data_IF_855450202724
#
_entry.id   IF_855450202724
#
_cell.length_a   1.000
_cell.length_b   1.000
_cell.length_c   1.000
_cell.angle_alpha   90.00
_cell.angle_beta   90.00
_cell.angle_gamma   90.00
#
_symmetry.space_group_name_H-M   'P 1'
#
loop_
_entity.id
_entity.type
_entity.pdbx_description
1 polymer ?
#
# COMPACT_ATOMS: atom_id res chain seq x y z
N UNK A 1 -8.46 42.51 7.00
CA UNK A 1 -7.94 41.16 7.46
C UNK A 1 -8.95 40.38 7.32
N UNK A 2 -8.60 39.19 6.84
CA UNK A 2 -9.35 37.43 6.29
C UNK A 2 -9.52 37.02 7.49
N UNK A 3 -10.13 36.95 8.52
CA UNK A 3 -10.06 36.19 9.77
C UNK A 3 -10.74 34.42 9.04
N UNK A 4 -9.85 33.73 9.01
CA UNK A 4 -10.02 31.72 8.49
C UNK A 4 -11.06 31.27 9.88
N UNK A 5 -12.12 31.37 9.41
CA UNK A 5 -13.11 30.86 10.41
C UNK A 5 -12.56 29.64 10.78
N UNK A 6 -12.32 29.00 11.96
CA UNK A 6 -11.85 27.39 11.71
C UNK A 6 -12.93 26.25 11.31
N UNK A 7 -12.26 25.29 11.17
CA UNK A 7 -12.97 24.04 10.36
C UNK A 7 -14.34 24.19 11.26
N UNK A 8 -15.46 24.57 11.02
CA UNK A 8 -16.68 23.57 11.81
C UNK A 8 -16.35 22.41 12.41
N UNK A 9 -16.13 22.26 13.73
CA UNK A 9 -16.50 20.47 13.57
C UNK A 9 -18.02 19.70 13.46
N UNK A 10 -18.56 20.42 13.18
CA UNK A 10 -20.16 19.78 12.82
C UNK A 10 -20.62 19.52 11.15
N UNK A 11 -19.35 19.75 10.71
CA UNK A 11 -19.52 19.03 9.16
C UNK A 11 -18.02 18.38 8.53
N UNK A 12 -17.48 17.35 9.64
CA UNK A 12 -16.81 16.10 9.40
C UNK A 12 -17.61 15.64 8.67
N UNK A 13 -18.00 15.62 7.51
CA UNK A 13 -19.23 14.40 6.96
C UNK A 13 -18.63 12.75 7.44
N UNK A 14 -19.54 12.00 8.20
CA UNK A 14 -18.93 10.71 8.63
C UNK A 14 -18.01 10.17 7.68
N UNK A 15 -17.17 9.35 8.65
CA UNK A 15 -15.76 8.77 7.49
C UNK A 15 -16.28 7.89 6.55
N UNK A 16 -16.43 7.42 5.47
CA UNK A 16 -17.01 6.69 4.32
C UNK A 16 -16.79 5.06 5.51
N UNK A 17 -17.55 4.49 5.35
CA UNK A 17 -17.47 2.67 5.24
C UNK A 17 -16.69 2.27 4.23
N UNK A 18 -15.30 2.70 4.53
CA UNK A 18 -14.65 1.58 3.80
C UNK A 18 -14.56 0.44 4.61
N UNK A 19 -14.48 -0.80 3.58
CA UNK A 19 -14.14 -1.64 3.75
C UNK A 19 -13.24 -2.02 4.73
N UNK A 20 -13.17 -2.94 6.01
CA UNK A 20 -12.52 -3.23 6.56
C UNK A 20 -10.86 -3.85 5.69
N UNK A 21 -9.72 -2.66 6.37
CA UNK A 21 -8.91 -3.28 5.40
C UNK A 21 -8.62 -4.52 5.71
N UNK A 22 -8.19 -5.38 4.60
CA UNK A 22 -7.61 -7.24 4.30
C UNK A 22 -6.22 -7.54 5.72
N UNK A 23 -6.51 -7.20 6.82
CA UNK A 23 -5.40 -7.09 7.11
C UNK A 23 -5.16 -8.74 7.80
N UNK A 24 -5.90 -9.32 7.46
CA UNK A 24 -5.71 -10.85 7.84
C UNK A 24 -5.54 -11.76 6.56
N UNK A 25 -5.14 -11.69 5.45
CA UNK A 25 -5.17 -12.23 4.13
C UNK A 25 -3.92 -11.67 3.31
N UNK A 26 -3.20 -11.02 3.73
CA UNK A 26 -2.13 -10.91 2.75
C UNK A 26 -1.09 -11.66 2.35
N UNK A 27 -1.01 -12.33 1.83
CA UNK A 27 0.39 -12.96 1.40
C UNK A 27 1.83 -12.91 1.15
N UNK A 28 1.38 -11.28 0.46
CA UNK A 28 2.75 -10.81 -0.05
C UNK A 28 3.64 -9.98 0.83
N UNK A 29 4.88 -10.69 0.92
CA UNK A 29 5.30 -9.64 1.83
C UNK A 29 5.96 -8.27 1.79
N UNK A 30 5.68 -8.03 0.11
CA UNK A 30 6.49 -6.56 -0.16
C UNK A 30 5.08 -5.63 -0.08
N UNK A 31 3.81 -6.17 0.13
CA UNK A 31 2.63 -5.51 0.34
C UNK A 31 1.96 -5.74 1.49
N UNK A 32 2.93 -6.71 2.61
CA UNK A 32 2.76 -6.50 4.21
C UNK A 32 3.68 -5.38 4.74
N UNK A 33 4.81 -5.04 4.24
CA UNK A 33 5.89 -4.46 4.51
C UNK A 33 5.20 -2.72 3.88
N UNK A 34 4.49 -2.77 2.91
CA UNK A 34 3.99 -1.01 2.63
C UNK A 34 3.35 -0.88 3.66
N UNK A 35 1.86 -1.87 3.97
CA UNK A 35 1.18 -1.80 4.80
C UNK A 35 1.54 -1.31 6.71
N UNK A 36 2.01 -1.95 6.66
CA UNK A 36 3.22 -1.86 8.05
C UNK A 36 3.71 -0.24 8.30
N UNK A 37 4.00 0.33 7.12
CA UNK A 37 4.70 1.88 6.79
C UNK A 37 3.53 2.68 6.58
N UNK A 38 2.49 2.21 6.37
CA UNK A 38 1.11 3.02 6.09
C UNK A 38 0.63 3.36 7.23
N UNK A 39 0.17 1.98 8.20
CA UNK A 39 -0.10 2.03 9.71
C UNK A 39 0.60 3.20 10.96
N UNK A 40 2.23 3.21 10.49
CA UNK A 40 3.16 4.32 11.31
C UNK A 40 2.41 5.96 10.49
N UNK A 41 2.38 6.33 10.18
CA UNK A 41 2.38 7.18 8.55
C UNK A 41 1.65 8.46 9.72
N UNK A 42 0.81 8.08 10.12
CA UNK A 42 0.20 9.28 10.87
C UNK A 42 0.23 9.74 12.14
N UNK A 43 1.62 8.90 12.45
CA UNK A 43 2.36 9.18 13.76
C UNK A 43 3.43 10.24 12.85
N UNK A 44 3.72 10.16 11.39
CA UNK A 44 4.86 11.23 10.99
C UNK A 44 4.29 12.50 10.89
N UNK A 45 5.03 13.44 10.47
CA UNK A 45 4.66 14.72 10.38
C UNK A 45 3.96 14.55 8.65
N UNK A 46 2.88 15.78 8.63
CA UNK A 46 2.56 15.79 7.26
C UNK A 46 3.46 16.46 5.84
N UNK A 47 4.82 17.03 6.64
CA UNK A 47 5.78 17.37 5.04
C UNK A 47 6.53 16.11 4.89
N UNK A 48 6.46 14.95 5.74
CA UNK A 48 6.99 13.45 5.23
C UNK A 48 6.63 12.92 4.76
N UNK A 49 4.99 13.05 4.67
CA UNK A 49 3.59 11.85 4.17
C UNK A 49 4.01 12.17 2.63
N UNK A 50 4.30 12.89 1.64
CA UNK A 50 4.87 12.70 0.26
C UNK A 50 5.91 12.25 0.03
N UNK A 51 7.04 12.50 0.69
CA UNK A 51 8.38 11.25 0.54
C UNK A 51 7.59 9.46 0.67
N UNK A 52 6.84 9.71 1.99
CA UNK A 52 6.80 8.14 2.51
C UNK A 52 6.16 7.52 1.29
N UNK A 53 5.15 8.06 0.83
CA UNK A 53 4.14 8.16 -0.53
C UNK A 53 4.91 7.46 -1.41
N UNK A 54 5.78 8.04 -1.99
CA UNK A 54 6.70 7.91 -2.88
C UNK A 54 7.33 7.26 -2.92
N UNK A 55 8.06 6.73 -2.16
CA UNK A 55 9.40 5.86 -1.52
C UNK A 55 8.50 4.41 -1.55
N UNK A 56 7.07 4.58 -1.46
CA UNK A 56 6.22 3.43 -0.97
C UNK A 56 5.79 2.88 -2.19
N UNK A 57 5.54 3.39 -3.56
CA UNK A 57 5.21 3.14 -4.78
C UNK A 57 6.48 2.99 -5.23
N UNK A 58 7.54 3.99 -5.15
CA UNK A 58 9.04 3.04 -5.77
C UNK A 58 9.13 1.46 -5.50
N UNK A 59 9.10 1.02 -4.25
CA UNK A 59 9.42 -0.55 -3.81
C UNK A 59 8.27 -1.02 -4.14
N UNK A 60 6.80 -0.85 -4.42
CA UNK A 60 6.24 -1.53 -4.44
C UNK A 60 6.45 -1.69 -6.42
N UNK A 61 6.48 -0.88 -7.31
CA UNK A 61 6.52 -1.12 -8.41
C UNK A 61 8.05 -1.92 -8.55
N UNK A 62 8.93 -1.46 -8.19
CA UNK A 62 10.56 -2.71 -8.34
C UNK A 62 9.82 -3.60 -7.75
N UNK A 63 9.22 -3.79 -7.18
CA UNK A 63 8.65 -5.42 -6.30
C UNK A 63 7.57 -6.23 -7.63
N UNK A 64 7.09 -5.37 -8.29
CA UNK A 64 6.02 -5.67 -9.47
C UNK A 64 7.17 -6.19 -10.56
N UNK A 65 8.00 -5.28 -11.20
CA UNK A 65 8.79 -5.46 -12.23
C UNK A 65 9.91 -6.26 -11.88
N UNK A 66 10.09 -6.57 -10.55
CA UNK A 66 10.93 -7.84 -10.57
C UNK A 66 10.16 -9.23 -10.98
N UNK A 67 11.08 -9.64 -12.47
CA UNK A 67 10.39 -11.09 -12.49
C UNK A 67 10.71 -12.29 -11.70
N UNK A 68 10.12 -12.66 -10.78
CA UNK A 68 9.61 -13.95 -10.45
C UNK A 68 9.80 -15.13 -10.77
N UNK A 69 10.91 -15.57 -10.24
CA UNK A 69 11.70 -16.83 -11.14
C UNK A 69 10.68 -18.24 -11.55
N UNK A 70 9.62 -18.04 -10.44
CA UNK A 70 8.83 -19.58 -10.26
C UNK A 70 8.01 -19.60 -11.23
N UNK A 71 7.95 -18.96 -12.05
CA UNK A 71 6.12 -19.03 -12.98
C UNK A 71 6.94 -20.42 -14.46
N UNK A 72 8.44 -19.82 -14.47
CA UNK A 72 8.73 -20.59 -16.04
C UNK A 72 8.96 -22.17 -15.59
N UNK A 73 9.35 -22.46 -14.17
CA UNK A 73 10.02 -24.01 -13.81
C UNK A 73 8.57 -24.94 -13.62
N UNK A 74 7.46 -24.09 -13.88
CA UNK A 74 6.10 -25.36 -13.98
C UNK A 74 5.74 -25.56 -15.44
N UNK A 75 6.05 -24.72 -16.20
CA UNK A 75 5.73 -25.20 -17.95
C UNK A 75 6.93 -26.23 -18.21
N UNK A 76 7.77 -26.44 -17.89
CA UNK A 76 8.63 -27.38 -17.98
C UNK A 76 8.46 -28.79 -18.22
N UNK A 77 7.93 -28.99 -17.14
CA UNK A 77 7.38 -30.19 -16.58
C UNK A 77 6.42 -31.26 -16.80
N UNK A 78 5.95 -30.95 -17.96
CA UNK A 78 4.48 -31.55 -18.76
C UNK A 78 4.50 -31.53 -20.23
N UNK A 79 5.73 -32.37 -20.63
CA UNK A 79 6.13 -32.30 -22.19
C UNK A 79 6.99 -33.00 -22.48
N UNK A 80 7.15 -34.29 -21.92
CA UNK A 80 8.22 -35.17 -22.46
C UNK A 80 8.02 -36.42 -21.14
N UNK A 81 7.40 -37.35 -21.84
CA UNK A 81 7.32 -39.06 -21.50
C UNK A 81 6.59 -39.72 -22.08
N UNK A 82 6.92 -40.30 -23.03
CA UNK A 82 6.25 -41.79 -24.06
C UNK A 82 5.42 -42.02 -24.62
#
# INVERSE_FOLDING_TARGET
MTELTGPDAATAEPSPDWPEAPGAGITDPAVARALARLADLPQAPVAEHEAAYTALHDELLEALNDEHPDADADAGAAGGGA
#
